data_IF_693648209422
#
_entry.id   IF_693648209422
#
_cell.length_a   1.000
_cell.length_b   1.000
_cell.length_c   1.000
_cell.angle_alpha   90.00
_cell.angle_beta   90.00
_cell.angle_gamma   90.00
#
_symmetry.space_group_name_H-M   'P 1'
#
loop_
_entity.id
_entity.type
_entity.pdbx_description
1 polymer ?
#
# COMPACT_ATOMS: atom_id res chain seq x y z
N UNK A 1 7.49 13.41 -36.08
CA UNK A 1 5.80 13.14 -36.59
C UNK A 1 5.45 13.37 -35.08
N UNK A 2 4.75 14.61 -34.52
CA UNK A 2 4.90 14.71 -32.98
C UNK A 2 3.33 13.99 -32.41
N UNK A 3 3.52 14.45 -30.85
CA UNK A 3 2.32 14.70 -30.29
C UNK A 3 0.96 13.97 -30.27
N UNK A 4 0.95 12.31 -30.01
CA UNK A 4 -0.16 11.92 -30.10
C UNK A 4 -0.22 10.55 -29.17
N UNK A 5 1.33 10.60 -27.72
CA UNK A 5 -0.01 9.54 -26.89
C UNK A 5 0.15 9.68 -25.48
N UNK A 6 1.08 11.39 -25.31
CA UNK A 6 1.19 11.16 -23.96
C UNK A 6 0.49 12.26 -22.86
N UNK A 7 -0.60 12.05 -23.34
CA UNK A 7 -1.81 12.37 -23.05
C UNK A 7 -2.81 11.31 -23.05
N UNK A 8 -2.48 10.20 -22.49
CA UNK A 8 -3.45 9.50 -22.00
C UNK A 8 -4.02 9.98 -20.83
N UNK A 9 -5.91 10.44 -21.33
CA UNK A 9 -6.70 10.98 -20.15
C UNK A 9 -6.73 10.37 -18.81
N UNK A 10 -5.85 10.42 -17.97
CA UNK A 10 -5.92 10.07 -16.72
C UNK A 10 -7.60 9.70 -16.10
N UNK A 11 -7.78 8.79 -16.34
CA UNK A 11 -9.19 8.22 -15.63
C UNK A 11 -9.15 8.65 -14.14
N UNK A 12 -8.76 9.88 -13.90
CA UNK A 12 -9.74 10.17 -12.36
C UNK A 12 -10.72 9.55 -12.39
N UNK A 13 -11.58 8.55 -12.03
CA UNK A 13 -12.33 7.45 -11.48
C UNK A 13 -12.37 7.72 -10.01
N UNK A 14 -13.26 8.67 -9.47
CA UNK A 14 -13.67 9.07 -8.38
C UNK A 14 -14.01 7.80 -6.80
N UNK A 15 -14.35 7.01 -7.86
CA UNK A 15 -14.81 5.67 -7.13
C UNK A 15 -14.57 4.57 -7.15
N UNK A 16 -13.12 4.28 -8.15
CA UNK A 16 -12.00 3.62 -7.89
C UNK A 16 -11.24 4.15 -7.06
N UNK A 17 -11.08 5.09 -7.13
CA UNK A 17 -9.82 6.03 -6.03
C UNK A 17 -10.27 6.09 -4.43
N UNK A 18 -11.60 5.72 -4.46
CA UNK A 18 -12.78 5.83 -2.91
C UNK A 18 -12.51 4.04 -2.67
N UNK A 19 -12.64 3.36 -3.33
CA UNK A 19 -12.80 1.99 -3.28
C UNK A 19 -11.35 1.76 -2.93
N UNK A 20 -10.46 2.04 -3.45
CA UNK A 20 -8.80 1.54 -3.35
C UNK A 20 -8.53 2.15 -2.04
N UNK A 21 -8.77 3.54 -1.94
CA UNK A 21 -8.60 4.14 -0.69
C UNK A 21 -9.49 3.13 0.71
N UNK A 22 -10.00 2.86 0.64
CA UNK A 22 -11.00 2.81 1.83
C UNK A 22 -11.18 0.99 1.96
N UNK A 23 -10.26 0.59 0.72
CA UNK A 23 -9.56 -0.99 0.97
C UNK A 23 -8.29 -1.15 1.91
N UNK A 24 -7.44 -0.13 1.37
CA UNK A 24 -6.05 0.05 2.28
C UNK A 24 -6.57 0.30 4.13
N UNK A 25 -7.22 1.30 3.93
CA UNK A 25 -7.78 1.34 5.37
C UNK A 25 -8.78 0.22 6.19
N UNK A 26 -9.22 0.17 5.69
CA UNK A 26 -10.22 -1.24 6.67
C UNK A 26 -9.48 -2.59 6.31
N UNK A 27 -8.28 -2.69 5.35
CA UNK A 27 -7.36 -3.70 5.63
C UNK A 27 -6.25 -3.31 6.71
N UNK A 28 -5.95 -2.33 7.26
CA UNK A 28 -5.09 -1.68 7.97
C UNK A 28 -5.62 -1.75 9.36
N UNK A 29 -7.12 -1.46 9.32
CA UNK A 29 -7.50 -1.47 10.68
C UNK A 29 -7.95 -2.45 11.29
N UNK A 30 -8.08 -3.43 10.20
CA UNK A 30 -8.29 -5.02 10.95
C UNK A 30 -7.42 -5.39 11.64
N UNK A 31 -5.96 -5.00 10.92
CA UNK A 31 -4.63 -5.63 11.20
C UNK A 31 -4.67 -4.69 12.58
N UNK A 32 -5.23 -3.18 12.93
CA UNK A 32 -4.25 -2.91 14.00
C UNK A 32 -5.59 -2.93 15.06
N UNK A 33 -6.74 -3.49 14.74
CA UNK A 33 -8.08 -3.73 15.76
C UNK A 33 -8.11 -2.71 16.05
N UNK A 34 -8.08 -1.50 15.37
CA UNK A 34 -8.89 -0.15 15.70
C UNK A 34 -10.07 0.40 14.18
N UNK A 35 -10.78 0.80 14.94
CA UNK A 35 -11.79 1.26 13.52
C UNK A 35 -11.38 1.91 12.25
N UNK A 36 -11.42 2.32 11.36
CA UNK A 36 -10.79 2.64 9.75
C UNK A 36 -11.39 4.19 10.20
N UNK A 37 -10.55 5.51 9.69
CA UNK A 37 -11.08 6.41 10.02
C UNK A 37 -11.40 7.57 11.19
N UNK A 38 -11.40 6.43 12.65
CA UNK A 38 -10.80 7.04 13.72
C UNK A 38 -9.50 8.61 13.93
N UNK A 39 -9.62 8.65 14.90
CA UNK A 39 -8.84 9.54 15.35
C UNK A 39 -7.62 8.99 15.77
N UNK A 40 -8.09 7.47 17.00
CA UNK A 40 -7.02 6.90 17.24
C UNK A 40 -6.40 6.10 15.65
N UNK A 41 -7.21 5.36 15.04
CA UNK A 41 -6.42 4.93 13.66
C UNK A 41 -5.53 6.11 13.47
N UNK A 42 -5.98 7.05 13.21
CA UNK A 42 -4.72 8.60 12.30
C UNK A 42 -3.51 8.54 13.00
N UNK A 43 -4.08 8.36 14.22
CA UNK A 43 -2.97 8.93 15.43
C UNK A 43 -1.95 7.86 15.62
N UNK A 44 -2.05 6.60 15.19
CA UNK A 44 -1.43 5.05 14.72
C UNK A 44 -1.00 5.19 13.87
N UNK A 45 -1.15 5.69 12.56
CA UNK A 45 -0.96 5.76 11.16
C UNK A 45 0.22 6.98 11.19
N UNK A 46 0.07 8.15 12.15
CA UNK A 46 0.96 9.01 11.94
C UNK A 46 2.46 8.45 12.62
N UNK A 47 1.80 8.04 13.70
CA UNK A 47 3.16 7.43 14.53
C UNK A 47 3.81 6.49 14.15
N UNK A 48 3.46 5.58 13.25
CA UNK A 48 4.26 5.17 12.29
C UNK A 48 5.10 5.70 11.42
N UNK A 49 4.80 6.76 11.00
CA UNK A 49 5.34 7.40 9.66
C UNK A 49 6.80 7.53 10.04
N UNK A 50 8.10 8.29 10.63
CA UNK A 50 9.35 7.90 11.01
C UNK A 50 9.89 6.64 11.16
N UNK A 51 9.30 5.10 11.71
CA UNK A 51 9.58 4.02 11.79
C UNK A 51 9.59 3.44 10.34
N UNK A 52 8.60 4.15 9.46
CA UNK A 52 8.52 3.63 8.25
C UNK A 52 9.63 3.62 7.01
N UNK A 53 9.74 5.22 7.61
CA UNK A 53 10.98 6.04 6.73
C UNK A 53 12.13 5.02 7.10
N UNK A 54 12.70 4.91 8.46
CA UNK A 54 14.29 4.70 8.99
C UNK A 54 13.75 3.06 8.66
N UNK A 55 13.19 2.25 8.63
CA UNK A 55 13.33 0.49 8.78
C UNK A 55 12.57 -0.39 7.35
N UNK A 56 11.73 0.43 6.97
CA UNK A 56 10.61 -0.11 5.95
C UNK A 56 11.23 0.51 4.50
N UNK A 57 11.23 1.36 4.17
CA UNK A 57 11.52 2.24 3.03
C UNK A 57 13.35 1.98 2.52
N UNK A 58 14.57 1.58 3.24
CA UNK A 58 15.82 1.48 2.85
C UNK A 58 15.77 0.16 2.30
N UNK A 59 14.69 -0.78 2.62
CA UNK A 59 15.26 -2.38 2.18
C UNK A 59 14.17 -2.87 0.87
N UNK A 60 13.35 -2.15 0.55
CA UNK A 60 12.32 -2.33 -0.34
C UNK A 60 12.93 -2.05 -2.08
N UNK A 61 12.77 -2.87 -2.64
CA UNK A 61 13.18 -2.97 -4.34
C UNK A 61 12.54 -2.23 -4.79
N UNK A 62 13.48 -1.56 -5.12
CA UNK A 62 13.44 -0.07 -6.44
C UNK A 62 12.38 -0.48 -7.51
N UNK A 63 12.98 -1.58 -8.17
CA UNK A 63 11.44 -2.13 -9.42
C UNK A 63 10.58 -2.10 -8.98
N UNK A 64 10.32 -2.65 -7.83
CA UNK A 64 8.92 -3.41 -7.41
C UNK A 64 8.11 -2.07 -6.92
N UNK A 65 8.48 -1.12 -5.79
CA UNK A 65 8.04 -0.32 -5.85
C UNK A 65 8.22 1.13 -6.90
N UNK A 66 8.31 0.82 -7.89
CA UNK A 66 7.67 1.72 -9.31
C UNK A 66 6.78 0.99 -10.03
N UNK A 67 6.88 -0.09 -9.91
CA UNK A 67 5.86 -0.94 -10.67
C UNK A 67 4.15 -0.73 -9.53
N UNK A 68 4.46 -0.76 -8.74
CA UNK A 68 3.53 -0.03 -7.52
C UNK A 68 3.03 1.30 -7.59
N UNK A 69 4.17 2.31 -7.88
CA UNK A 69 3.64 3.33 -8.21
C UNK A 69 3.14 3.79 -9.77
N UNK A 70 3.16 3.29 -10.45
CA UNK A 70 3.11 3.13 -11.76
C UNK A 70 1.39 2.49 -11.95
N UNK A 71 1.22 1.46 -10.94
CA UNK A 71 -0.17 1.16 -10.57
C UNK A 71 -1.20 1.98 -9.87
N UNK A 72 -0.66 2.35 -9.22
CA UNK A 72 -1.52 3.32 -8.26
C UNK A 72 -1.28 4.75 -8.82
N UNK A 73 -0.04 5.34 -9.56
CA UNK A 73 -0.71 6.27 -10.64
C UNK A 73 -1.68 6.49 -11.73
N UNK A 74 -2.06 4.77 -12.33
CA UNK A 74 -2.76 4.95 -12.75
C UNK A 74 -4.12 4.40 -12.41
N UNK A 75 -4.59 4.83 -11.07
CA UNK A 75 -5.59 4.93 -10.44
C UNK A 75 -6.24 6.42 -10.13
N UNK A 76 -4.75 6.97 -9.62
CA UNK A 76 -5.52 8.68 -9.23
C UNK A 76 -4.02 9.20 -9.42
N UNK A 77 -3.74 10.41 -10.05
CA UNK A 77 -2.78 11.39 -9.63
C UNK A 77 -2.79 12.18 -8.93
N UNK A 78 -3.92 12.94 -8.80
CA UNK A 78 -4.44 13.72 -7.67
C UNK A 78 -4.52 13.32 -6.42
N UNK A 79 -4.78 12.41 -6.39
CA UNK A 79 -4.25 11.47 -4.92
C UNK A 79 -3.12 10.34 -4.71
N UNK A 80 -1.98 10.43 -5.80
CA UNK A 80 -1.43 9.58 -5.38
C UNK A 80 -0.67 9.59 -4.52
N UNK A 81 0.04 10.40 -3.60
CA UNK A 81 0.32 10.80 -2.26
C UNK A 81 -0.43 9.91 -1.08
N UNK A 82 -2.08 10.06 -1.23
CA UNK A 82 -2.57 9.93 -0.04
C UNK A 82 -2.63 8.47 -0.29
N UNK A 83 -3.07 7.83 -1.90
CA UNK A 83 -3.32 6.47 -1.98
C UNK A 83 -1.78 5.00 -1.43
N UNK A 84 -0.54 6.16 -2.03
CA UNK A 84 0.74 5.63 -1.58
C UNK A 84 1.01 5.89 0.07
N UNK A 85 0.87 6.59 0.77
CA UNK A 85 0.60 7.00 2.13
C UNK A 85 -0.11 5.58 2.38
N UNK A 86 -1.13 5.37 2.31
CA UNK A 86 -2.44 4.44 2.41
C UNK A 86 -1.29 2.51 2.28
N UNK A 87 -1.07 2.50 0.99
CA UNK A 87 -0.42 1.61 1.00
C UNK A 87 0.80 1.33 1.81
N UNK A 88 1.55 2.23 1.63
CA UNK A 88 3.16 2.35 2.37
C UNK A 88 2.58 1.47 4.22
N UNK A 89 1.50 2.26 4.94
CA UNK A 89 0.86 2.09 6.01
C UNK A 89 0.41 0.45 6.04
N UNK A 90 -0.35 -0.07 4.94
CA UNK A 90 -0.55 -1.14 4.91
C UNK A 90 0.36 -2.31 5.34
N UNK A 91 1.58 -2.12 4.05
CA UNK A 91 2.41 -2.87 4.06
C UNK A 91 3.16 -2.84 5.57
N UNK A 92 3.49 -1.75 6.00
CA UNK A 92 4.31 -1.73 7.19
C UNK A 92 3.38 -2.52 8.18
N UNK A 93 2.21 -2.12 8.40
CA UNK A 93 1.64 -3.11 9.05
C UNK A 93 1.77 -4.21 9.35
N UNK A 94 1.37 -4.40 8.22
CA UNK A 94 1.38 -6.19 7.35
C UNK A 94 3.24 -6.56 8.38
N UNK A 95 4.14 -6.08 7.65
CA UNK A 95 5.39 -6.35 8.49
C UNK A 95 5.48 -6.52 9.87
N UNK A 96 5.07 -5.39 10.54
CA UNK A 96 5.20 -5.69 11.98
C UNK A 96 4.51 -6.94 12.29
N UNK A 97 3.26 -7.22 11.60
CA UNK A 97 2.41 -8.53 12.77
C UNK A 97 3.44 -9.72 12.07
N UNK A 98 3.92 -9.88 10.70
CA UNK A 98 4.30 -10.89 10.39
C UNK A 98 5.75 -11.52 11.30
N UNK A 99 6.74 -10.79 11.96
CA UNK A 99 7.45 -9.86 12.15
C UNK A 99 7.85 -10.76 13.69
N UNK A 100 6.15 -10.68 14.61
CA UNK A 100 5.95 -11.17 15.67
C UNK A 100 5.78 -12.14 15.45
N UNK A 101 5.42 -13.21 14.27
CA UNK A 101 5.19 -14.72 13.97
C UNK A 101 6.32 -14.90 13.85
N UNK A 102 7.52 -14.84 13.21
CA UNK A 102 8.20 -14.74 12.67
C UNK A 102 9.77 -15.14 14.27
N UNK A 103 9.42 -13.92 14.99
CA UNK A 103 10.66 -14.07 16.28
C UNK A 103 9.77 -15.45 17.03
N UNK A 104 8.08 -15.21 17.22
CA UNK A 104 7.70 -16.62 17.25
C UNK A 104 7.95 -17.99 16.87
N UNK A 105 8.71 -17.77 16.23
CA UNK A 105 9.18 -19.30 14.97
C UNK A 105 7.93 -20.40 14.44
N UNK A 106 6.87 -19.45 14.02
CA UNK A 106 5.77 -19.56 13.66
C UNK A 106 5.68 -19.58 11.93
N UNK A 107 6.77 -18.48 11.69
CA UNK A 107 6.75 -17.94 10.13
C UNK A 107 8.55 -17.98 9.82
N UNK A 108 9.02 -18.77 8.95
CA UNK A 108 10.41 -18.70 8.41
C UNK A 108 10.68 -16.98 7.91
N UNK A 109 11.90 -16.42 8.58
CA UNK A 109 11.92 -15.00 8.10
C UNK A 109 12.17 -14.58 6.53
N UNK A 110 12.76 -15.81 5.50
CA UNK A 110 13.04 -15.97 4.69
C UNK A 110 11.73 -15.87 3.46
N UNK A 111 11.08 -16.04 3.98
CA UNK A 111 9.50 -16.52 3.13
C UNK A 111 7.92 -15.38 3.33
N UNK A 112 9.09 -14.02 4.55
CA UNK A 112 7.84 -13.06 4.70
C UNK A 112 9.18 -12.02 4.82
N UNK A 113 9.66 -11.94 3.62
CA UNK A 113 10.17 -10.53 3.91
C UNK A 113 9.40 -9.46 3.44
N UNK A 114 9.86 -7.48 3.24
CA UNK A 114 9.27 -6.78 3.01
C UNK A 114 9.00 -6.84 1.58
N UNK A 115 9.59 -7.43 0.71
CA UNK A 115 9.32 -7.49 -0.69
C UNK A 115 8.18 -8.54 -1.23
N UNK A 116 8.43 -9.29 -0.10
CA UNK A 116 7.64 -10.27 -0.62
C UNK A 116 6.40 -10.06 -0.11
N UNK A 117 6.13 -9.68 0.62
CA UNK A 117 4.68 -8.91 1.36
C UNK A 117 4.45 -7.70 0.56
N UNK A 118 5.14 -7.02 -0.01
CA UNK A 118 4.79 -5.92 -0.87
C UNK A 118 4.33 -6.28 -2.42
N UNK A 119 4.86 -7.41 -3.07
CA UNK A 119 4.37 -8.20 -4.01
C UNK A 119 3.04 -8.73 -3.95
N UNK A 120 2.50 -9.62 -3.12
CA UNK A 120 1.69 -10.03 -2.31
C UNK A 120 0.37 -8.84 -2.56
N UNK A 121 0.76 -7.54 -1.86
CA UNK A 121 -0.16 -6.39 -1.76
C UNK A 121 -0.38 -5.76 -2.95
N UNK A 122 1.08 -5.86 -3.64
CA UNK A 122 0.61 -5.73 -5.20
C UNK A 122 -0.32 -6.37 -6.13
N UNK A 123 -0.38 -7.42 -5.88
CA UNK A 123 -1.49 -8.54 -6.42
C UNK A 123 -2.03 -8.81 -6.01
N UNK A 124 -2.65 -8.33 -5.00
CA UNK A 124 -4.35 -8.24 -4.72
C UNK A 124 -4.38 -7.11 -4.64
N UNK A 125 -3.83 -5.48 -4.90
CA UNK A 125 -4.68 -4.99 -5.47
C UNK A 125 -4.73 -4.83 -6.78
N UNK A 126 -3.97 -5.15 -7.76
CA UNK A 126 -4.09 -5.58 -9.09
C UNK A 126 -5.47 -6.24 -9.29
N UNK A 127 -5.69 -7.50 -8.62
CA UNK A 127 -6.67 -7.94 -8.57
C UNK A 127 -8.33 -7.52 -8.13
N UNK A 128 -8.16 -6.48 -7.01
CA UNK A 128 -9.21 -4.82 -6.80
C UNK A 128 -9.51 -4.60 -8.11
N UNK A 129 -8.89 -3.78 -8.45
CA UNK A 129 -8.56 -2.72 -9.47
C UNK A 129 -9.47 -3.75 -10.63
N UNK A 130 -9.26 -4.87 -11.24
CA UNK A 130 -9.71 -5.94 -12.01
C UNK A 130 -11.60 -6.49 -11.75
N UNK A 131 -11.79 -6.76 -10.50
CA UNK A 131 -12.75 -6.61 -10.27
C UNK A 131 -13.67 -5.40 -9.86
N UNK A 132 -13.47 -4.22 -9.84
CA UNK A 132 -13.85 -2.58 -9.89
C UNK A 132 -14.44 -2.44 -11.39
N UNK A 133 -13.36 -2.92 -12.10
CA UNK A 133 -13.58 -2.26 -13.41
C UNK A 133 -14.48 -3.31 -14.63
#
# INVERSE_FOLDING_TARGET
MGLFNMFKRKQNNPELENIVVGWFRTETSKLLGLEANTKEYNDACQSAGETLQATLLPVLDKQLMQDVADTLSSISSDRFNEIFGEYMILLFVRFSVISKEIVSGRVNAEEATPNILAGVLHDQLKNLIKQVK
#
